data_IF_503992776359
#
_entry.id   IF_503992776359
#
_cell.length_a   1.000
_cell.length_b   1.000
_cell.length_c   1.000
_cell.angle_alpha   90.00
_cell.angle_beta   90.00
_cell.angle_gamma   90.00
#
_symmetry.space_group_name_H-M   'P 1'
#
loop_
_entity.id
_entity.type
_entity.pdbx_description
1 polymer ?
#
# COMPACT_ATOMS: atom_id res chain seq x y z
N UNK A 1 19.29 -5.71 11.52
CA UNK A 1 18.56 -5.97 10.28
C UNK A 1 17.68 -5.61 9.55
N UNK A 2 17.80 -5.57 8.62
CA UNK A 2 16.66 -4.92 7.57
C UNK A 2 14.86 -5.55 7.75
N UNK A 3 14.09 -4.29 7.85
CA UNK A 3 12.77 -5.15 8.00
C UNK A 3 12.21 -5.58 6.68
N UNK A 4 11.61 -6.46 6.40
CA UNK A 4 10.89 -6.51 5.64
C UNK A 4 9.81 -5.82 5.18
N UNK A 5 8.87 -5.41 4.18
CA UNK A 5 7.54 -5.26 4.34
C UNK A 5 7.55 -3.58 4.19
N UNK A 6 6.22 -3.17 4.18
CA UNK A 6 5.92 -1.77 3.73
C UNK A 6 5.56 -1.16 4.53
N UNK A 7 5.87 -0.41 5.57
CA UNK A 7 5.49 -0.13 6.76
C UNK A 7 6.75 1.16 7.73
N UNK A 8 6.49 1.58 8.64
CA UNK A 8 7.29 2.86 9.35
C UNK A 8 8.05 3.44 8.41
N UNK A 9 9.52 3.18 8.61
CA UNK A 9 10.55 4.06 7.65
C UNK A 9 10.46 4.21 6.19
N UNK A 10 10.29 3.10 6.14
CA UNK A 10 9.99 2.35 4.33
C UNK A 10 9.14 3.27 4.00
N UNK A 11 7.88 3.41 4.62
CA UNK A 11 6.42 4.55 4.31
C UNK A 11 7.23 6.11 3.86
N UNK A 12 7.53 6.56 5.31
CA UNK A 12 8.07 7.41 5.57
C UNK A 12 8.94 7.81 4.49
N UNK A 13 10.34 7.41 4.15
CA UNK A 13 10.52 7.38 3.08
C UNK A 13 10.08 8.00 1.63
N UNK A 14 9.18 6.60 1.43
CA UNK A 14 7.94 6.75 0.18
C UNK A 14 7.29 7.87 0.05
N UNK A 15 6.72 8.21 1.33
CA UNK A 15 5.92 9.11 0.71
C UNK A 15 6.21 10.53 1.70
N UNK A 16 7.57 10.73 1.62
CA UNK A 16 8.12 12.04 1.92
C UNK A 16 7.76 12.68 3.14
N UNK A 17 7.29 11.45 4.57
CA UNK A 17 6.57 12.15 5.55
C UNK A 17 8.00 12.88 6.44
N UNK A 18 7.42 13.76 7.13
CA UNK A 18 8.48 14.39 8.40
C UNK A 18 8.52 12.87 9.66
N UNK A 19 7.40 13.00 10.15
CA UNK A 19 8.03 11.65 10.78
C UNK A 19 7.64 10.26 10.76
N UNK A 20 8.10 9.35 11.28
CA UNK A 20 7.62 7.95 10.90
C UNK A 20 6.26 7.92 11.23
N UNK A 21 5.32 7.28 10.55
CA UNK A 21 4.24 6.81 10.82
C UNK A 21 4.01 5.82 11.78
N UNK A 22 2.33 5.84 12.32
CA UNK A 22 2.21 4.41 13.38
C UNK A 22 1.88 3.18 12.60
N UNK A 23 2.82 2.39 13.19
CA UNK A 23 2.47 0.95 12.58
C UNK A 23 1.71 0.21 13.51
N UNK A 24 1.03 -0.87 12.93
CA UNK A 24 0.79 -2.21 14.16
C UNK A 24 1.56 -3.32 13.01
N UNK A 25 1.92 -4.05 13.69
CA UNK A 25 2.50 -5.21 13.03
C UNK A 25 2.10 -6.78 13.69
N UNK A 26 1.32 -7.11 12.80
CA UNK A 26 0.92 -8.49 13.52
C UNK A 26 1.45 -9.71 12.61
N UNK A 27 1.54 -10.80 13.45
CA UNK A 27 2.75 -11.89 13.05
C UNK A 27 1.47 -12.89 13.02
N UNK A 28 1.08 -13.81 12.03
CA UNK A 28 0.77 -15.25 11.16
C UNK A 28 1.08 -16.19 12.76
N UNK A 29 0.65 -17.58 12.47
CA UNK A 29 1.26 -18.71 13.41
C UNK A 29 2.49 -18.88 12.74
N UNK A 30 2.54 -18.43 11.24
CA UNK A 30 3.52 -18.99 10.61
C UNK A 30 4.58 -18.21 10.48
N UNK A 31 4.54 -17.00 11.63
CA UNK A 31 5.78 -16.13 11.45
C UNK A 31 6.13 -14.80 10.13
N UNK A 32 4.54 -14.62 9.56
CA UNK A 32 4.82 -13.66 8.27
C UNK A 32 3.55 -12.79 8.90
N UNK A 33 4.39 -11.75 8.61
CA UNK A 33 4.26 -10.05 9.05
C UNK A 33 3.30 -9.49 8.13
N UNK A 34 1.83 -8.97 9.06
CA UNK A 34 1.10 -8.55 8.00
C UNK A 34 0.97 -6.93 8.96
N UNK A 35 1.04 -6.00 8.28
CA UNK A 35 1.30 -4.13 8.93
C UNK A 35 0.31 -3.43 8.46
N UNK A 36 -0.17 -2.57 9.64
CA UNK A 36 -1.32 -1.59 9.10
C UNK A 36 -0.33 -0.35 9.60
N UNK A 37 -0.49 0.69 9.06
CA UNK A 37 0.50 1.83 8.62
C UNK A 37 -1.28 2.72 8.59
N UNK A 38 -1.06 3.69 9.72
CA UNK A 38 -1.85 4.96 8.99
C UNK A 38 -1.08 6.27 9.00
N UNK A 39 -0.63 7.03 7.30
CA UNK A 39 -0.30 7.90 6.77
C UNK A 39 -1.20 9.09 6.94
N UNK A 40 -0.65 10.89 6.84
CA UNK A 40 -1.12 11.59 7.22
C UNK A 40 -0.15 12.85 6.76
N UNK A 41 -0.68 14.11 5.95
CA UNK A 41 0.09 14.57 5.71
C UNK A 41 -1.20 16.17 5.20
N UNK A 42 -1.37 16.99 6.47
CA UNK A 42 -2.19 18.12 5.35
C UNK A 42 -1.46 18.79 4.98
N UNK A 43 -0.15 19.05 4.86
CA UNK A 43 0.92 20.10 3.72
C UNK A 43 2.20 18.88 3.30
N UNK A 44 1.73 18.45 2.35
CA UNK A 44 2.93 17.39 1.89
C UNK A 44 4.25 18.44 0.76
N UNK A 45 5.37 17.93 0.93
CA UNK A 45 6.24 18.38 -0.06
C UNK A 45 5.72 18.28 -1.67
N UNK A 46 5.45 18.61 -2.64
CA UNK A 46 5.17 17.80 -4.13
C UNK A 46 5.95 17.05 -4.26
N UNK A 47 5.62 16.12 -4.96
CA UNK A 47 6.52 15.38 -5.81
C UNK A 47 5.95 14.11 -6.24
N UNK A 48 6.44 13.46 -6.64
CA UNK A 48 6.40 11.96 -6.78
C UNK A 48 6.58 10.76 -5.79
N UNK A 49 6.12 10.25 -5.53
CA UNK A 49 7.37 9.00 -3.94
C UNK A 49 7.53 8.45 -4.41
N UNK A 50 8.70 7.97 -3.56
CA UNK A 50 9.85 7.20 -4.18
C UNK A 50 9.27 5.80 -4.51
N UNK A 51 10.62 5.00 -5.05
CA UNK A 51 10.32 3.91 -5.53
C UNK A 51 10.39 2.54 -4.53
N UNK A 52 9.07 1.96 -4.57
CA UNK A 52 9.16 0.63 -4.38
C UNK A 52 9.94 -0.58 -4.81
N UNK A 53 10.66 -1.06 -3.87
CA UNK A 53 11.20 -2.11 -4.29
C UNK A 53 10.10 -3.52 -4.78
N UNK A 54 10.13 -3.70 -5.79
CA UNK A 54 8.88 -5.10 -6.21
C UNK A 54 9.27 -5.95 -5.35
N UNK A 55 7.94 -6.34 -4.52
CA UNK A 55 7.88 -7.73 -3.64
C UNK A 55 6.50 -8.56 -4.70
N UNK A 56 6.79 -9.72 -3.61
CA UNK A 56 5.73 -10.62 -3.90
C UNK A 56 4.54 -10.20 -3.03
N UNK A 57 3.57 -8.99 -2.71
CA UNK A 57 2.74 -8.92 -1.60
C UNK A 57 1.57 -7.86 -2.33
N UNK A 58 0.94 -7.28 -1.55
CA UNK A 58 -0.34 -6.66 -2.05
C UNK A 58 -0.56 -5.46 -0.62
N UNK A 59 -0.64 -3.89 -0.99
CA UNK A 59 -1.17 -2.85 -0.49
C UNK A 59 -2.44 -3.08 -0.59
N UNK A 60 -3.16 -2.72 0.49
CA UNK A 60 -4.57 -2.78 1.27
C UNK A 60 -5.00 -1.10 1.79
N UNK A 61 -5.34 -0.18 0.65
CA UNK A 61 -5.47 0.98 1.00
C UNK A 61 -6.87 1.91 1.06
N UNK A 62 -7.01 1.88 2.56
CA UNK A 62 -8.38 2.50 2.99
C UNK A 62 -7.90 4.05 2.92
N UNK A 63 -8.15 4.66 2.00
CA UNK A 63 -8.48 6.35 1.51
C UNK A 63 -9.55 6.96 2.99
N UNK A 64 -9.07 7.67 3.73
CA UNK A 64 -10.00 8.60 4.80
C UNK A 64 -10.04 9.79 4.66
N UNK A 65 -9.52 10.10 3.26
CA UNK A 65 -9.65 11.56 2.69
C UNK A 65 -9.96 11.71 1.12
N UNK A 66 -10.79 12.74 0.86
CA UNK A 66 -10.76 12.77 -0.64
C UNK A 66 -9.30 13.33 -1.64
N UNK A 67 -9.03 12.47 -2.66
CA UNK A 67 -7.97 12.94 -3.46
C UNK A 67 -8.78 13.09 -4.65
N UNK A 68 -8.82 14.39 -5.28
CA UNK A 68 -9.21 14.33 -6.98
C UNK A 68 -8.04 14.62 -7.86
N UNK A 69 -7.95 13.83 -8.81
CA UNK A 69 -7.49 13.85 -9.88
C UNK A 69 -6.16 13.11 -9.12
N UNK A 70 -5.97 11.77 -8.59
CA UNK A 70 -4.59 11.54 -8.00
C UNK A 70 -3.95 10.61 -9.05
N UNK A 71 -2.48 11.51 -9.65
CA UNK A 71 -1.76 10.55 -10.33
C UNK A 71 -1.34 8.98 -10.09
N UNK A 72 -1.70 8.20 -10.45
CA UNK A 72 -0.97 7.05 -10.14
C UNK A 72 0.10 6.56 -11.08
N UNK A 73 1.06 5.73 -10.77
CA UNK A 73 1.94 5.29 -11.45
C UNK A 73 1.98 3.90 -11.04
N UNK A 74 2.47 3.45 -12.44
CA UNK A 74 3.16 1.53 -12.40
C UNK A 74 4.39 1.36 -13.44
N UNK A 75 5.26 1.46 -12.45
CA UNK A 75 6.62 0.44 -13.49
C UNK A 75 7.39 1.86 -14.23
N UNK A 76 7.12 3.06 -13.56
CA UNK A 76 7.44 4.48 -13.58
C UNK A 76 6.90 4.77 -14.61
N UNK A 77 5.57 4.98 -15.16
CA UNK A 77 4.70 5.49 -16.22
C UNK A 77 3.31 5.53 -15.08
N UNK A 78 2.85 6.60 -15.95
CA UNK A 78 1.59 7.36 -14.99
C UNK A 78 0.39 6.39 -15.90
N UNK A 79 -0.34 5.56 -15.17
CA UNK A 79 -1.30 5.03 -15.84
C UNK A 79 -2.72 5.24 -15.38
N UNK A 80 -2.95 6.11 -14.80
CA UNK A 80 -4.17 6.56 -13.89
C UNK A 80 -4.23 7.84 -13.31
N UNK A 81 -5.60 8.14 -13.60
CA UNK A 81 -5.90 9.40 -12.68
C UNK A 81 -7.31 9.66 -11.86
N UNK A 82 -7.41 8.61 -10.84
CA UNK A 82 -8.73 8.51 -10.62
C UNK A 82 -8.92 9.65 -9.01
N UNK A 83 -9.96 9.69 -9.24
CA UNK A 83 -10.64 10.53 -8.32
C UNK A 83 -10.89 9.75 -6.65
N UNK A 84 -10.07 9.82 -6.05
CA UNK A 84 -10.13 9.51 -4.84
C UNK A 84 -11.13 10.01 -4.10
N UNK A 85 -11.89 8.82 -3.11
CA UNK A 85 -12.94 9.34 -2.37
C UNK A 85 -12.58 8.57 -1.43
N UNK A 86 -13.23 9.21 -0.08
CA UNK A 86 -13.09 8.92 1.50
C UNK A 86 -13.90 7.80 1.65
N UNK A 87 -13.65 6.85 2.30
CA UNK A 87 -14.11 5.23 2.57
C UNK A 87 -13.79 4.22 1.09
N UNK A 88 -13.66 5.08 0.61
CA UNK A 88 -12.74 4.13 -0.71
C UNK A 88 -11.61 3.04 -0.54
N UNK A 89 -11.61 1.50 -0.70
CA UNK A 89 -10.41 0.79 -0.29
C UNK A 89 -9.81 0.53 -2.16
N UNK A 90 -8.47 0.81 -2.02
CA UNK A 90 -7.74 0.37 -3.00
C UNK A 90 -6.88 -0.73 -2.80
N UNK A 91 -6.86 -1.46 -3.86
CA UNK A 91 -5.75 -2.78 -4.11
C UNK A 91 -4.55 -2.43 -4.97
N UNK A 92 -3.40 -2.90 -4.51
CA UNK A 92 -2.46 -2.75 -4.93
C UNK A 92 -1.25 -3.54 -5.14
N UNK A 93 -0.85 -3.95 -6.23
CA UNK A 93 0.25 -5.25 -6.19
C UNK A 93 1.61 -4.42 -6.51
N UNK A 94 2.71 -4.92 -5.29
CA UNK A 94 4.02 -3.95 -5.25
C UNK A 94 4.74 -4.71 -6.34
N UNK A 95 4.35 -5.79 -6.76
CA UNK A 95 5.12 -6.05 -8.23
C UNK A 95 5.46 -5.33 -9.32
N UNK A 96 4.15 -4.50 -9.28
CA UNK A 96 4.07 -2.99 -10.43
C UNK A 96 4.85 -1.76 -9.50
N UNK A 97 5.14 -2.07 -8.69
CA UNK A 97 6.24 -0.68 -8.04
C UNK A 97 4.87 0.49 -8.51
N UNK A 98 3.93 0.38 -7.73
CA UNK A 98 3.03 1.53 -7.32
C UNK A 98 3.97 2.54 -6.85
N UNK A 99 2.97 3.90 -7.45
CA UNK A 99 3.58 4.88 -7.01
C UNK A 99 2.77 6.37 -7.21
N UNK A 100 2.68 7.29 -7.10
CA UNK A 100 1.86 8.37 -6.20
C UNK A 100 2.69 10.02 -6.70
N UNK A 101 1.80 10.58 -7.42
CA UNK A 101 1.71 12.19 -6.85
C UNK A 101 1.50 12.70 -6.14
N UNK A 102 2.12 13.35 -5.12
CA UNK A 102 1.76 13.58 -3.64
C UNK A 102 1.89 15.24 -3.92
N UNK A 103 0.48 16.11 -4.07
CA UNK A 103 0.75 17.22 -4.28
C UNK A 103 0.11 18.31 -3.58
N UNK A 104 -1.65 17.19 -2.30
CA UNK A 104 -2.72 18.14 -1.61
C UNK A 104 -2.47 17.13 -0.51
N UNK A 105 -3.58 17.78 0.70
CA UNK A 105 -3.66 16.89 1.94
C UNK A 105 -4.01 15.11 1.18
N UNK A 106 -3.11 14.48 2.35
CA UNK A 106 -3.73 12.89 2.23
C UNK A 106 -4.28 12.22 3.63
N UNK A 107 -4.79 11.12 3.89
CA UNK A 107 -5.19 10.85 5.04
C UNK A 107 -5.67 9.07 4.11
N UNK A 108 -4.46 8.10 5.15
CA UNK A 108 -4.87 6.60 4.53
C UNK A 108 -4.29 5.76 5.32
N UNK A 109 -4.67 4.32 5.33
CA UNK A 109 -4.90 3.56 6.29
C UNK A 109 -4.11 2.36 5.45
N UNK A 110 -2.94 2.22 5.26
CA UNK A 110 -2.37 0.82 4.64
C UNK A 110 -2.36 -0.28 5.31
N UNK A 111 -2.67 -1.29 4.38
CA UNK A 111 -2.13 -2.53 4.79
C UNK A 111 -1.70 -3.31 4.33
N UNK A 112 0.10 -4.09 4.43
CA UNK A 112 0.77 -4.72 3.80
C UNK A 112 0.22 -6.34 4.13
N UNK A 113 0.51 -6.34 3.31
CA UNK A 113 0.23 -8.15 2.88
C UNK A 113 0.98 -8.84 2.01
N UNK A 114 1.79 -9.69 2.18
CA UNK A 114 2.68 -10.81 1.86
C UNK A 114 1.72 -11.60 1.08
N UNK A 115 2.11 -11.86 0.02
CA UNK A 115 1.45 -13.24 -0.72
C UNK A 115 1.61 -14.66 -0.08
N UNK A 116 2.28 -14.96 0.94
CA UNK A 116 2.33 -15.67 1.91
C UNK A 116 1.29 -15.82 2.45
N UNK A 117 1.41 -14.50 3.62
CA UNK A 117 0.09 -14.40 4.08
C UNK A 117 -1.27 -15.06 3.63
N UNK A 118 -1.80 -14.73 2.37
CA UNK A 118 -2.99 -15.78 1.78
C UNK A 118 -2.57 -16.86 1.67
N UNK A 119 -1.48 -17.12 1.55
CA UNK A 119 -1.53 -19.22 1.56
C UNK A 119 -1.50 -19.46 2.72
N UNK A 120 -1.18 -18.58 3.94
CA UNK A 120 -1.84 -19.37 4.90
C UNK A 120 -3.03 -19.32 5.69
N UNK A 121 -3.69 -18.60 5.11
CA UNK A 121 -5.13 -18.26 5.36
C UNK A 121 -5.53 -19.41 4.33
N UNK A 122 -5.14 -19.58 3.10
CA UNK A 122 -6.18 -20.75 2.31
C UNK A 122 -6.06 -21.98 3.22
N UNK A 123 -4.57 -22.40 3.47
CA UNK A 123 -4.31 -23.44 4.19
C UNK A 123 -5.02 -24.25 5.12
N UNK A 124 -5.21 -22.72 6.70
CA UNK A 124 -6.12 -23.04 7.29
C UNK A 124 -7.66 -23.17 7.43
N UNK A 125 -8.01 -22.67 6.32
CA UNK A 125 -9.52 -22.30 5.88
C UNK A 125 -9.55 -23.81 4.84
N UNK A 126 -8.83 -24.49 4.62
CA UNK A 126 -8.91 -25.48 3.83
C UNK A 126 -9.23 -25.23 2.28
N UNK A 127 -9.34 -23.94 2.09
CA UNK A 127 -9.06 -22.87 0.71
C UNK A 127 -7.98 -23.54 -0.21
N UNK A 128 -8.20 -23.29 -1.55
CA UNK A 128 -7.52 -22.89 -2.71
C UNK A 128 -6.70 -21.94 -2.55
N UNK A 129 -5.10 -22.14 -2.83
CA UNK A 129 -3.99 -21.20 -2.96
C UNK A 129 -4.49 -20.14 -3.93
N UNK A 130 -4.07 -18.88 -3.41
CA UNK A 130 -4.45 -17.76 -4.09
C UNK A 130 -3.31 -17.63 -4.62
N UNK A 131 -3.46 -17.56 -6.28
CA UNK A 131 -2.29 -17.47 -7.36
C UNK A 131 -2.07 -16.25 -7.56
N UNK A 132 -2.89 -15.09 -7.84
CA UNK A 132 -2.74 -13.31 -8.18
C UNK A 132 -4.18 -12.92 -7.77
N UNK A 133 -3.98 -11.70 -7.37
CA UNK A 133 -5.41 -10.82 -6.83
C UNK A 133 -5.08 -9.68 -7.74
N UNK A 134 -6.47 -9.69 -8.48
CA UNK A 134 -6.51 -9.01 -9.74
C UNK A 134 -6.55 -7.60 -9.00
N UNK A 135 -5.70 -6.59 -9.39
CA UNK A 135 -4.95 -4.87 -9.07
C UNK A 135 -4.85 -4.35 -10.21
N UNK A 136 -5.85 -4.45 -11.02
CA UNK A 136 -5.65 -3.80 -12.61
C UNK A 136 -5.66 -2.09 -12.30
N UNK A 137 -4.61 -1.38 -12.12
CA UNK A 137 -4.51 -0.01 -12.13
C UNK A 137 -5.06 0.41 -10.74
N UNK A 138 -4.47 -0.49 -9.85
CA UNK A 138 -5.00 0.27 -8.33
C UNK A 138 -6.62 -0.05 -8.23
N UNK A 139 -6.80 -1.69 -8.42
CA UNK A 139 -8.32 -1.51 -8.33
C UNK A 139 -9.16 -0.85 -7.05
N UNK A 140 -10.16 0.02 -6.92
CA UNK A 140 -11.00 0.65 -5.86
C UNK A 140 -11.90 -0.44 -6.00
N UNK A 141 -12.25 -0.05 -4.78
CA UNK A 141 -13.90 -1.16 -3.91
C UNK A 141 -14.60 -0.15 -3.20
#
# INVERSE_FOLDING_TARGET
MAQSGFHGEKIKELLHLRDTPSSLIMRSVRGVNVAATETRDDNPVPGLSGRIVPEDAYIVSLKLRDYPDCEYWENGKCVAKPDIRAGTTYLYDMKYEPGFVIEKPFHSLHFYVPASALDGIAEQSGARRVGQLDCQYGTGF
#
